data_IF_572088812881
#
_entry.id   IF_572088812881
#
_cell.length_a   1.000
_cell.length_b   1.000
_cell.length_c   1.000
_cell.angle_alpha   90.00
_cell.angle_beta   90.00
_cell.angle_gamma   90.00
#
_symmetry.space_group_name_H-M   'P 1'
#
loop_
_entity.id
_entity.type
_entity.pdbx_description
1 polymer ?
#
# COMPACT_ATOMS: atom_id res chain seq x y z
N UNK A 1 9.13 -18.90 14.70
CA UNK A 1 9.92 -18.38 15.60
C UNK A 1 9.13 -17.11 15.32
N UNK A 2 9.19 -16.54 16.24
CA UNK A 2 8.70 -14.84 16.73
C UNK A 2 9.07 -13.91 16.32
N UNK A 3 8.63 -13.13 15.39
CA UNK A 3 9.48 -11.28 15.28
C UNK A 3 10.28 -11.21 16.64
N UNK A 4 11.55 -10.94 16.19
CA UNK A 4 12.31 -10.07 17.03
C UNK A 4 12.24 -9.27 17.66
N UNK A 5 11.44 -8.69 18.61
CA UNK A 5 11.24 -7.29 19.53
C UNK A 5 12.31 -6.74 20.68
N UNK A 6 13.57 -7.26 20.45
CA UNK A 6 14.49 -5.91 21.31
C UNK A 6 14.44 -5.06 21.13
N UNK A 7 13.82 -4.24 20.06
CA UNK A 7 13.82 -2.55 20.06
C UNK A 7 13.40 -2.02 20.17
N UNK A 8 11.88 -2.97 20.68
CA UNK A 8 10.47 -2.39 21.61
C UNK A 8 10.72 -2.46 22.59
N UNK A 9 11.74 -2.92 22.83
CA UNK A 9 11.78 -2.71 24.31
C UNK A 9 13.19 -0.96 25.33
N UNK A 10 13.77 -0.96 24.49
CA UNK A 10 14.34 -0.10 24.51
C UNK A 10 13.46 1.44 24.29
N UNK A 11 14.06 2.36 24.98
CA UNK A 11 13.42 4.18 25.22
C UNK A 11 13.11 4.07 23.10
N UNK A 12 11.37 5.04 23.15
CA UNK A 12 11.35 4.69 22.39
C UNK A 12 11.68 5.90 20.45
N UNK A 13 12.91 6.69 21.39
CA UNK A 13 13.38 8.14 20.66
C UNK A 13 14.82 7.17 20.01
N UNK A 14 15.30 6.37 20.75
CA UNK A 14 17.00 5.45 20.44
C UNK A 14 16.04 4.32 19.07
N UNK A 15 17.56 4.33 18.37
CA UNK A 15 16.83 2.67 17.13
C UNK A 15 17.23 3.98 16.16
N UNK A 16 17.26 2.97 14.81
CA UNK A 16 16.85 3.30 13.73
C UNK A 16 15.24 3.16 13.65
N UNK A 17 14.98 4.19 12.76
CA UNK A 17 13.15 4.65 12.84
C UNK A 17 12.91 3.28 11.43
N UNK A 18 12.62 2.38 11.63
CA UNK A 18 12.03 1.12 11.10
C UNK A 18 10.55 1.18 11.34
N UNK A 19 9.28 0.88 10.60
CA UNK A 19 8.29 0.71 10.67
C UNK A 19 7.84 -0.13 12.07
N UNK A 20 6.98 0.16 13.24
CA UNK A 20 7.09 -0.04 14.71
C UNK A 20 8.06 -0.92 15.12
N UNK A 21 9.47 0.04 14.98
CA UNK A 21 10.59 -0.46 15.59
C UNK A 21 10.80 -2.54 15.45
N UNK A 22 10.16 -3.10 13.91
CA UNK A 22 10.58 -4.14 13.84
C UNK A 22 11.80 -4.32 12.83
N UNK A 23 12.61 -5.30 13.56
CA UNK A 23 14.03 -5.92 12.49
C UNK A 23 13.58 -4.98 10.96
N UNK A 24 15.06 -5.00 9.90
CA UNK A 24 15.02 -4.46 8.84
C UNK A 24 15.41 -5.49 8.72
N UNK A 25 14.96 -6.08 7.42
CA UNK A 25 15.00 -7.40 6.26
C UNK A 25 14.76 -7.23 5.15
N UNK A 26 15.60 -6.95 4.37
CA UNK A 26 15.12 -6.77 2.95
C UNK A 26 14.43 -7.41 1.86
N UNK A 27 15.31 -8.76 2.31
CA UNK A 27 15.02 -10.45 1.93
C UNK A 27 13.42 -10.65 2.44
N UNK A 28 12.40 -10.76 1.65
CA UNK A 28 11.00 -11.06 2.08
C UNK A 28 11.24 -12.49 2.68
N UNK A 29 11.91 -13.25 2.10
CA UNK A 29 12.04 -14.87 2.55
C UNK A 29 11.66 -15.23 4.02
N UNK A 30 10.84 -16.29 4.50
CA UNK A 30 10.60 -16.47 5.83
C UNK A 30 10.03 -15.61 6.52
N UNK A 31 9.74 -14.56 6.13
CA UNK A 31 8.36 -13.60 6.48
C UNK A 31 6.75 -14.18 6.31
N UNK A 32 6.28 -13.80 7.34
CA UNK A 32 4.81 -14.04 7.14
C UNK A 32 4.12 -12.79 6.66
N UNK A 33 4.37 -11.42 7.44
CA UNK A 33 3.85 -10.05 6.63
C UNK A 33 5.44 -9.48 6.61
N UNK A 34 5.28 -8.43 5.67
CA UNK A 34 6.41 -7.34 5.00
C UNK A 34 5.55 -5.94 4.84
N UNK A 35 6.51 -5.33 6.20
CA UNK A 35 5.99 -3.43 6.28
C UNK A 35 6.85 -3.38 5.17
N UNK A 36 6.39 -1.96 3.96
CA UNK A 36 6.67 -1.91 2.81
C UNK A 36 6.08 -0.21 2.82
N UNK A 37 7.24 0.68 2.47
CA UNK A 37 7.02 1.85 1.87
C UNK A 37 6.83 1.90 0.24
N UNK A 38 6.28 3.13 -0.26
CA UNK A 38 6.03 3.22 -1.54
C UNK A 38 5.83 4.69 -1.91
N UNK A 39 7.03 5.21 -1.63
CA UNK A 39 7.12 7.03 -1.24
C UNK A 39 7.14 7.68 -3.06
N UNK A 40 5.75 7.38 -2.90
CA UNK A 40 5.52 8.08 -4.84
C UNK A 40 4.29 8.73 -4.51
N UNK A 41 4.37 10.19 -5.28
CA UNK A 41 2.89 10.68 -5.47
C UNK A 41 2.77 11.53 -7.05
N UNK A 42 3.59 10.52 -7.94
CA UNK A 42 4.04 11.44 -8.98
C UNK A 42 2.85 11.60 -9.62
N UNK A 43 1.42 10.56 -9.25
CA UNK A 43 -0.07 10.94 -9.76
C UNK A 43 -1.00 11.78 -9.45
N UNK A 44 -0.24 12.38 -8.79
CA UNK A 44 -1.50 13.20 -7.75
C UNK A 44 -1.60 14.67 -8.49
N UNK A 45 -2.95 15.03 -9.13
CA UNK A 45 -3.71 16.00 -9.48
C UNK A 45 -3.92 17.55 -9.15
N UNK A 46 -3.59 17.64 -7.73
CA UNK A 46 -3.84 18.81 -7.18
C UNK A 46 -2.04 19.06 -5.68
N UNK A 47 -2.61 18.58 -4.66
CA UNK A 47 -1.47 18.73 -3.55
C UNK A 47 -1.03 17.26 -3.31
N UNK A 48 0.65 17.53 -3.92
CA UNK A 48 1.76 16.19 -3.56
C UNK A 48 1.90 16.41 -2.31
N UNK A 49 2.84 15.56 -1.79
CA UNK A 49 4.10 15.73 -0.68
C UNK A 49 3.58 13.96 -0.18
N UNK A 50 2.84 13.32 -0.78
CA UNK A 50 2.86 11.43 -0.17
C UNK A 50 3.64 11.14 -0.15
N UNK A 51 4.32 11.45 -1.05
CA UNK A 51 6.05 10.66 -1.00
C UNK A 51 6.98 10.71 -0.08
N UNK A 52 6.89 11.45 1.12
CA UNK A 52 7.31 11.42 2.10
C UNK A 52 6.60 10.91 3.54
N UNK A 53 5.47 10.28 3.22
CA UNK A 53 4.28 9.76 3.75
C UNK A 53 5.13 8.67 4.54
N UNK A 54 5.97 7.42 4.16
CA UNK A 54 6.56 6.51 4.88
C UNK A 54 7.23 6.71 5.51
N UNK A 55 8.31 7.45 5.37
CA UNK A 55 9.53 7.92 6.39
C UNK A 55 8.58 8.21 7.29
N UNK A 56 7.50 9.78 7.29
CA UNK A 56 7.16 10.21 8.37
C UNK A 56 6.38 9.48 9.21
N UNK A 57 5.68 8.03 8.99
CA UNK A 57 4.87 6.96 9.27
C UNK A 57 5.79 5.99 10.47
N UNK A 58 7.19 5.27 9.25
CA UNK A 58 8.51 5.16 10.40
C UNK A 58 8.80 5.62 11.74
N UNK A 59 8.81 7.03 11.36
CA UNK A 59 9.50 7.76 12.85
C UNK A 59 8.04 7.52 14.00
N UNK A 60 7.20 8.21 13.64
CA UNK A 60 5.89 7.95 14.49
C UNK A 60 5.53 6.82 14.82
N UNK A 61 5.45 5.43 13.95
CA UNK A 61 5.19 4.25 14.32
C UNK A 61 6.09 3.89 16.02
N UNK A 62 7.07 4.68 16.09
CA UNK A 62 7.73 4.25 17.47
C UNK A 62 7.01 4.43 18.67
N UNK A 63 5.99 5.16 18.39
CA UNK A 63 4.85 5.09 19.44
C UNK A 63 4.07 4.15 19.81
N UNK A 64 3.79 3.01 18.98
CA UNK A 64 2.68 1.93 19.27
C UNK A 64 3.28 0.77 19.67
N UNK A 65 2.51 0.40 20.70
CA UNK A 65 2.80 -0.98 21.65
C UNK A 65 2.40 -2.58 20.91
N UNK A 66 3.10 -3.51 20.90
CA UNK A 66 2.96 -4.95 20.29
C UNK A 66 1.23 -5.34 20.51
N UNK A 67 1.02 -5.28 21.89
CA UNK A 67 -0.37 -6.07 22.27
C UNK A 67 -1.53 -4.61 22.03
N UNK A 68 -2.45 -5.26 21.49
CA UNK A 68 -3.77 -4.42 20.75
C UNK A 68 -4.52 -4.55 21.98
N UNK A 69 -5.06 -3.94 22.49
CA UNK A 69 -5.90 -3.25 24.50
C UNK A 69 -7.08 -4.17 24.28
N UNK A 70 -8.09 -3.99 22.94
CA UNK A 70 -9.22 -4.90 22.73
C UNK A 70 -9.19 -6.10 22.26
N UNK A 71 -8.58 -6.57 21.04
CA UNK A 71 -8.34 -7.82 21.15
C UNK A 71 -7.35 -8.99 21.76
N UNK A 72 -5.95 -8.16 22.27
CA UNK A 72 -5.29 -8.75 23.38
C UNK A 72 -4.71 -9.51 22.68
N UNK A 73 -4.46 -9.12 20.76
CA UNK A 73 -3.70 -9.93 20.17
C UNK A 73 -2.18 -9.24 20.20
N UNK A 74 -1.22 -9.90 20.05
CA UNK A 74 0.25 -9.41 19.82
C UNK A 74 0.79 -10.29 18.44
N UNK A 75 0.70 -9.57 17.25
CA UNK A 75 0.99 -9.77 15.42
C UNK A 75 2.43 -10.44 15.96
N UNK A 76 3.32 -9.92 16.83
CA UNK A 76 4.59 -10.26 16.86
C UNK A 76 5.11 -11.42 17.67
N UNK A 77 3.79 -11.95 17.72
CA UNK A 77 4.06 -13.62 18.53
C UNK A 77 3.58 -14.94 17.59
N UNK A 78 2.42 -13.96 16.85
CA UNK A 78 1.72 -15.09 15.43
C UNK A 78 2.54 -15.17 14.41
N UNK A 79 2.96 -14.22 14.12
CA UNK A 79 3.67 -14.13 12.79
C UNK A 79 5.07 -13.45 12.66
N UNK A 80 5.75 -13.73 11.63
CA UNK A 80 7.61 -13.48 11.31
C UNK A 80 7.53 -11.72 10.44
N UNK A 81 7.36 -10.70 10.97
CA UNK A 81 6.74 -9.36 10.61
C UNK A 81 8.23 -9.12 10.93
N UNK A 82 8.90 -7.79 9.53
CA UNK A 82 9.86 -7.51 9.33
C UNK A 82 9.82 -6.07 8.20
N UNK A 83 10.41 -5.22 8.06
CA UNK A 83 10.03 -3.68 7.70
C UNK A 83 11.23 -3.98 6.39
N UNK A 84 10.73 -4.55 5.48
CA UNK A 84 11.47 -4.72 3.72
C UNK A 84 12.20 -3.29 3.40
N UNK A 85 12.03 -2.45 4.10
CA UNK A 85 12.41 -0.93 3.15
C UNK A 85 11.28 -0.31 2.17
N UNK A 86 11.81 0.62 1.21
CA UNK A 86 10.99 1.28 -0.17
C UNK A 86 11.04 0.58 -0.92
N UNK A 87 10.01 0.40 -1.71
CA UNK A 87 9.81 0.37 -3.77
C UNK A 87 11.28 1.79 -3.86
N UNK A 88 12.01 1.03 -4.56
CA UNK A 88 12.98 2.14 -5.56
C UNK A 88 12.48 2.17 -6.78
N UNK A 89 12.84 3.51 -7.45
CA UNK A 89 12.14 3.70 -8.53
C UNK A 89 13.48 4.41 -9.62
N UNK A 90 13.31 3.51 -10.76
CA UNK A 90 14.57 3.46 -11.82
C UNK A 90 14.50 5.04 -12.68
N UNK A 91 13.22 5.72 -12.60
CA UNK A 91 12.55 6.51 -13.45
C UNK A 91 11.43 7.24 -13.02
N UNK A 92 11.49 8.40 -11.79
CA UNK A 92 10.52 8.91 -10.92
C UNK A 92 9.36 10.02 -11.78
N UNK A 93 10.09 10.23 -12.81
CA UNK A 93 8.98 11.05 -13.88
C UNK A 93 8.34 10.21 -15.21
N UNK A 94 8.85 8.68 -15.19
CA UNK A 94 8.44 7.91 -16.22
C UNK A 94 7.09 6.44 -15.24
N UNK A 95 5.97 7.45 -15.28
CA UNK A 95 4.67 6.38 -14.99
C UNK A 95 4.77 4.89 -15.17
N UNK A 96 5.03 4.46 -16.78
CA UNK A 96 5.15 2.96 -16.64
C UNK A 96 6.60 2.76 -16.17
N UNK A 97 7.61 3.05 -16.26
CA UNK A 97 8.83 2.69 -15.20
C UNK A 97 8.50 2.73 -13.61
N UNK A 98 7.48 3.30 -13.26
CA UNK A 98 6.89 3.34 -11.28
C UNK A 98 6.39 2.13 -11.28
N UNK A 99 5.14 2.32 -12.22
CA UNK A 99 4.46 0.92 -12.52
C UNK A 99 5.48 -0.29 -12.39
N UNK A 100 5.90 -0.34 -13.45
CA UNK A 100 7.06 -1.86 -13.48
C UNK A 100 8.14 -1.96 -12.48
N UNK A 101 8.79 -1.21 -11.32
CA UNK A 101 9.17 -1.15 -10.26
C UNK A 101 8.61 -1.09 -8.94
N UNK A 102 7.13 -0.83 -9.18
CA UNK A 102 6.39 -1.34 -8.00
C UNK A 102 6.04 -2.38 -8.54
N UNK A 103 5.70 -3.11 -9.37
CA UNK A 103 5.29 -4.04 -9.45
C UNK A 103 6.18 -5.17 -9.70
N UNK A 104 7.42 -5.23 -10.00
CA UNK A 104 8.62 -5.86 -9.98
C UNK A 104 8.92 -6.16 -8.48
N UNK A 105 8.73 -4.89 -7.54
CA UNK A 105 8.73 -5.16 -5.91
C UNK A 105 7.85 -6.29 -5.49
N UNK A 106 6.99 -6.20 -5.93
CA UNK A 106 5.56 -6.70 -5.18
C UNK A 106 5.82 -8.41 -5.41
N UNK A 107 6.07 -8.61 -6.83
CA UNK A 107 6.16 -9.98 -7.29
C UNK A 107 7.25 -10.69 -6.79
N UNK A 108 7.97 -10.12 -6.02
CA UNK A 108 9.31 -10.86 -5.02
C UNK A 108 8.38 -11.16 -4.04
N UNK A 109 7.87 -9.81 -3.30
CA UNK A 109 6.70 -10.45 -1.82
C UNK A 109 5.95 -11.51 -1.83
N UNK A 110 5.14 -11.59 -3.50
CA UNK A 110 4.43 -12.15 -3.11
C UNK A 110 4.80 -13.99 -3.92
N UNK A 111 5.76 -13.66 -4.22
CA UNK A 111 6.93 -15.48 -4.67
C UNK A 111 6.94 -15.85 -3.83
N UNK A 112 7.54 -15.14 -2.63
CA UNK A 112 7.97 -15.33 -1.18
C UNK A 112 6.75 -16.21 -0.52
N UNK A 113 5.65 -15.76 -1.13
CA UNK A 113 4.40 -16.17 -0.21
C UNK A 113 3.71 -15.24 1.22
N UNK A 114 4.59 -14.43 1.03
CA UNK A 114 4.79 -12.87 1.71
C UNK A 114 3.34 -12.06 2.00
N UNK A 115 2.57 -11.75 3.35
CA UNK A 115 1.27 -10.82 2.93
C UNK A 115 2.10 -9.65 3.02
N UNK A 116 2.00 -8.11 1.99
CA UNK A 116 2.65 -6.87 2.01
C UNK A 116 1.17 -6.16 3.06
N UNK A 117 1.84 -5.28 4.00
CA UNK A 117 1.52 -4.37 4.81
C UNK A 117 2.13 -3.16 4.13
N UNK A 118 1.71 -2.18 3.36
CA UNK A 118 2.25 -1.16 2.65
C UNK A 118 1.92 0.34 3.30
N UNK A 119 2.69 1.25 3.42
CA UNK A 119 2.72 2.53 3.52
C UNK A 119 3.30 3.25 2.27
N UNK A 120 1.81 3.58 1.54
CA UNK A 120 2.29 3.99 0.26
C UNK A 120 2.46 6.14 0.00
N UNK A 121 2.83 6.33 -1.04
CA UNK A 121 2.09 7.63 -1.12
C UNK A 121 1.04 7.90 -1.95
N UNK A 122 0.96 8.25 -2.98
CA UNK A 122 -0.77 8.73 -3.34
C UNK A 122 -1.61 7.30 -3.57
N UNK A 123 -2.50 7.59 -4.17
CA UNK A 123 -3.76 6.01 -3.92
C UNK A 123 -3.02 5.25 -5.23
N UNK A 124 -2.42 6.23 -6.41
CA UNK A 124 -2.10 5.23 -7.56
C UNK A 124 -1.27 4.38 -7.64
N UNK A 125 -0.68 4.23 -6.30
CA UNK A 125 0.29 3.13 -6.08
C UNK A 125 -0.51 1.38 -6.17
N UNK A 126 -1.35 1.83 -5.67
CA UNK A 126 -2.51 0.54 -5.28
C UNK A 126 -2.82 -0.34 -6.59
N UNK A 127 -2.71 0.13 -7.93
CA UNK A 127 -2.77 -0.43 -9.48
C UNK A 127 -1.55 -1.62 -9.37
N UNK A 128 -0.32 -0.81 -9.78
CA UNK A 128 0.68 -1.73 -9.89
C UNK A 128 1.04 -2.52 -8.01
N UNK A 129 0.33 -2.64 -7.40
CA UNK A 129 0.66 -3.86 -6.44
C UNK A 129 -0.63 -4.48 -6.59
N UNK A 130 -1.48 -4.33 -6.86
CA UNK A 130 -2.66 -5.11 -7.21
C UNK A 130 -1.86 -6.20 -8.88
N UNK A 131 -1.42 -5.39 -9.97
CA UNK A 131 -1.10 -6.08 -10.69
C UNK A 131 -0.05 -7.03 -10.28
N UNK A 132 0.99 -6.99 -9.52
CA UNK A 132 2.02 -8.33 -8.44
C UNK A 132 1.65 -9.16 -7.68
N UNK A 133 0.19 -9.22 -6.93
CA UNK A 133 -0.61 -10.35 -5.97
C UNK A 133 -1.99 -10.71 -6.63
N UNK A 134 -2.46 -10.31 -7.42
CA UNK A 134 -3.26 -10.45 -8.25
C UNK A 134 -3.11 -11.45 -9.68
N UNK A 135 -2.49 -12.62 -8.95
CA UNK A 135 -1.92 -13.66 -10.04
C UNK A 135 -2.58 -14.48 -10.01
N UNK A 136 -3.55 -15.13 -9.38
CA UNK A 136 -4.05 -16.26 -9.29
C UNK A 136 -5.82 -16.10 -9.56
N UNK A 137 -6.07 -15.12 -9.48
CA UNK A 137 -7.51 -14.83 -9.16
C UNK A 137 -7.70 -13.53 -9.17
N UNK A 138 -8.91 -12.57 -9.22
CA UNK A 138 -9.22 -11.66 -9.04
C UNK A 138 -9.33 -11.33 -7.46
N UNK A 139 -9.16 -10.07 -6.80
CA UNK A 139 -9.15 -9.64 -5.60
C UNK A 139 -10.81 -9.23 -5.21
N UNK A 140 -10.93 -9.43 -3.96
CA UNK A 140 -12.17 -8.63 -3.33
C UNK A 140 -11.29 -7.36 -2.48
N UNK A 141 -12.03 -6.27 -2.35
CA UNK A 141 -11.82 -5.17 -1.86
C UNK A 141 -12.50 -4.50 -0.67
N UNK A 142 -12.11 -4.10 0.12
CA UNK A 142 -12.84 -3.06 1.20
C UNK A 142 -12.03 -2.13 1.33
N UNK A 143 -12.88 -0.72 0.82
CA UNK A 143 -12.05 0.15 0.83
C UNK A 143 -12.59 1.81 1.54
N UNK A 144 -12.18 1.78 2.07
CA UNK A 144 -12.36 3.11 2.73
C UNK A 144 -11.61 4.28 2.57
N UNK A 145 -12.35 5.57 1.74
CA UNK A 145 -12.18 6.77 0.97
C UNK A 145 -13.32 7.71 0.68
N UNK A 146 -12.68 8.90 0.77
CA UNK A 146 -13.53 10.06 0.44
C UNK A 146 -13.86 9.87 -1.31
N UNK A 147 -13.36 9.33 -1.55
CA UNK A 147 -13.67 9.02 -3.23
C UNK A 147 -13.21 7.73 -3.69
N UNK A 148 -14.37 7.19 -4.94
CA UNK A 148 -13.97 6.42 -5.76
C UNK A 148 -13.13 5.51 -6.44
N UNK A 149 -12.33 6.84 -7.07
CA UNK A 149 -10.92 6.04 -7.37
C UNK A 149 -11.31 5.69 -8.60
N UNK A 150 -12.13 5.53 -9.33
CA UNK A 150 -12.66 4.67 -10.88
C UNK A 150 -13.43 5.91 -11.84
N UNK A 151 -12.13 6.96 -12.23
CA UNK A 151 -12.38 7.72 -13.27
C UNK A 151 -11.63 6.81 -14.32
N UNK A 152 -11.83 7.01 -15.69
CA UNK A 152 -11.07 6.39 -16.74
C UNK A 152 -9.86 7.33 -16.72
N UNK A 153 -9.82 8.63 -16.88
CA UNK A 153 -8.82 9.46 -17.17
C UNK A 153 -8.62 10.84 -16.44
N UNK A 154 -7.46 11.58 -16.84
CA UNK A 154 -7.55 12.76 -16.32
C UNK A 154 -6.23 13.38 -17.09
N UNK A 155 -6.34 14.40 -18.35
CA UNK A 155 -5.49 15.02 -19.12
C UNK A 155 -4.75 14.24 -20.11
N UNK A 156 -5.48 13.12 -20.26
CA UNK A 156 -5.17 12.30 -21.12
C UNK A 156 -4.03 10.82 -20.54
N UNK A 157 -3.61 11.23 -19.27
CA UNK A 157 -3.10 10.12 -18.29
C UNK A 157 -4.22 9.16 -17.94
N UNK A 158 -4.30 7.87 -17.94
CA UNK A 158 -4.99 7.08 -17.17
C UNK A 158 -4.25 6.55 -15.57
N UNK A 159 -3.28 6.67 -15.27
CA UNK A 159 -2.41 6.76 -14.55
C UNK A 159 -2.62 8.11 -13.50
N UNK A 160 -3.27 7.83 -12.54
CA UNK A 160 -3.09 8.70 -11.50
C UNK A 160 -4.36 8.10 -10.29
N UNK A 161 -4.13 9.41 -9.18
CA UNK A 161 -4.40 8.62 -7.87
C UNK A 161 -5.79 8.38 -7.70
N UNK A 162 -6.70 8.92 -8.73
CA UNK A 162 -7.90 9.12 -8.70
C UNK A 162 -8.75 7.42 -10.18
N UNK A 163 -7.54 6.45 -11.17
CA UNK A 163 -7.92 5.75 -11.40
C UNK A 163 -7.74 4.24 -11.43
N UNK A 164 -7.09 4.19 -10.35
CA UNK A 164 -6.05 2.80 -9.80
C UNK A 164 -7.10 1.39 -9.64
N UNK A 165 -8.25 2.03 -9.13
CA UNK A 165 -9.62 0.86 -9.23
C UNK A 165 -10.16 0.22 -10.23
N UNK A 166 -10.28 1.74 -11.14
CA UNK A 166 -11.30 1.34 -12.56
C UNK A 166 -9.93 0.42 -13.73
N UNK A 167 -8.63 1.15 -13.49
CA UNK A 167 -7.70 0.10 -14.10
C UNK A 167 -7.41 -1.68 -13.78
N UNK A 168 -7.35 -1.62 -12.39
CA UNK A 168 -7.46 -3.17 -11.85
C UNK A 168 -8.97 -3.71 -12.12
N UNK A 169 -9.86 -2.83 -12.47
CA UNK A 169 -11.30 -3.65 -12.38
C UNK A 169 -11.15 -4.06 -14.22
N UNK A 170 -10.55 -3.29 -15.20
CA UNK A 170 -11.00 -3.38 -16.48
C UNK A 170 -9.64 -4.29 -16.83
N UNK A 171 -8.54 -4.33 -16.09
CA UNK A 171 -7.45 -5.59 -16.32
C UNK A 171 -7.74 -6.80 -15.46
N UNK A 172 -8.66 -7.54 -14.99
CA UNK A 172 -9.47 -8.54 -14.74
C UNK A 172 -8.38 -8.64 -13.19
N UNK A 173 -7.65 -7.49 -12.20
CA UNK A 173 -7.22 -7.68 -11.18
C UNK A 173 -7.97 -7.96 -9.95
N UNK A 174 -9.17 -6.68 -10.54
CA UNK A 174 -10.35 -6.48 -8.92
C UNK A 174 -11.60 -7.54 -9.40
N UNK A 175 -12.34 -7.68 -8.25
CA UNK A 175 -13.82 -8.60 -8.28
C UNK A 175 -14.75 -7.29 -8.50
N UNK A 176 -15.50 -6.29 -9.05
CA UNK A 176 -16.44 -5.31 -8.94
C UNK A 176 -17.52 -6.00 -7.71
N UNK A 177 -17.96 -7.03 -8.07
CA UNK A 177 -19.17 -8.07 -7.13
C UNK A 177 -18.45 -8.01 -5.56
N UNK A 178 -17.15 -8.53 -5.63
CA UNK A 178 -16.82 -8.46 -4.03
C UNK A 178 -15.96 -7.30 -3.60
N UNK A 179 -16.17 -5.70 -4.30
CA UNK A 179 -15.82 -4.84 -3.95
C UNK A 179 -16.53 -4.16 -2.96
N UNK A 180 -16.29 -3.26 -2.04
CA UNK A 180 -17.52 -2.10 -0.93
C UNK A 180 -16.46 -1.33 -0.82
N UNK A 181 -17.05 0.54 -1.35
CA UNK A 181 -16.31 1.56 -0.91
C UNK A 181 -17.32 2.08 0.03
N UNK A 182 -16.67 2.75 1.55
CA UNK A 182 -17.50 3.19 2.38
C UNK A 182 -16.75 4.27 2.39
N UNK A 183 -17.49 5.00 3.04
CA UNK A 183 -17.12 6.67 3.12
C UNK A 183 -16.84 8.09 1.75
N UNK A 184 -17.72 7.36 0.97
CA UNK A 184 -17.43 8.38 -0.29
C UNK A 184 -18.34 9.82 0.01
N UNK A 185 -17.99 10.68 -0.55
CA UNK A 185 -18.43 11.93 0.09
C UNK A 185 -17.96 13.45 -0.63
N UNK A 186 -18.19 14.39 -0.82
CA UNK A 186 -18.06 15.94 -1.76
C UNK A 186 -18.29 15.61 -3.26
N UNK A 187 -18.59 16.84 -3.19
CA UNK A 187 -18.85 16.98 -4.93
C UNK A 187 -18.09 16.81 -5.82
N UNK A 188 -18.45 16.37 -7.08
CA UNK A 188 -17.83 16.68 -8.35
C UNK A 188 -18.29 17.18 -9.59
N UNK A 189 -17.34 17.30 -10.51
CA UNK A 189 -17.70 17.76 -11.66
C UNK A 189 -18.43 17.02 -12.76
N UNK A 190 -18.08 15.46 -12.15
CA UNK A 190 -18.41 14.51 -13.04
C UNK A 190 -19.19 13.62 -12.32
N UNK A 191 -20.58 12.65 -12.56
CA UNK A 191 -20.62 11.76 -11.96
C UNK A 191 -19.70 10.21 -12.63
N UNK A 192 -18.48 10.22 -13.32
CA UNK A 192 -18.86 8.98 -14.29
C UNK A 192 -17.82 7.90 -13.21
N UNK A 193 -16.93 8.14 -12.19
CA UNK A 193 -16.55 7.40 -10.92
C UNK A 193 -17.72 6.69 -10.19
N UNK A 194 -18.83 7.59 -9.61
CA UNK A 194 -19.81 6.92 -9.22
C UNK A 194 -20.95 6.18 -9.91
N UNK A 195 -21.07 6.55 -11.20
CA UNK A 195 -21.34 5.28 -12.53
C UNK A 195 -21.02 4.16 -11.94
N UNK A 196 -19.51 4.21 -13.02
CA UNK A 196 -18.58 3.03 -13.16
C UNK A 196 -18.92 2.15 -11.50
N UNK A 197 -18.78 2.31 -10.16
CA UNK A 197 -18.76 1.81 -9.28
C UNK A 197 -20.50 1.40 -9.17
N UNK A 198 -21.03 1.83 -9.79
CA UNK A 198 -22.43 1.26 -9.44
C UNK A 198 -23.34 0.27 -10.32
N UNK A 199 -22.05 0.20 -11.82
CA UNK A 199 -22.29 -1.22 -12.60
C UNK A 199 -21.64 -1.99 -12.50
#
# INVERSE_FOLDING_TARGET
>A
MSTDQNQMSLPRYMGVPTFMRTPYQPDPAGLDIALIGVPYDGAVTNRAGARHGPREMRNQSSMMRSIHHVSKINPYDLCRIADIGDVTFDGVFDHDAVVRDIEAFYARVHAAGVVPLSAGGDHSVTYPIFKAIAKEAPLGLIHIDAHTDTWDQFQGSKFMHGTPFRRAHEDGLLDGERTVQIGIRGAQNSPEGWDYSLE
#
